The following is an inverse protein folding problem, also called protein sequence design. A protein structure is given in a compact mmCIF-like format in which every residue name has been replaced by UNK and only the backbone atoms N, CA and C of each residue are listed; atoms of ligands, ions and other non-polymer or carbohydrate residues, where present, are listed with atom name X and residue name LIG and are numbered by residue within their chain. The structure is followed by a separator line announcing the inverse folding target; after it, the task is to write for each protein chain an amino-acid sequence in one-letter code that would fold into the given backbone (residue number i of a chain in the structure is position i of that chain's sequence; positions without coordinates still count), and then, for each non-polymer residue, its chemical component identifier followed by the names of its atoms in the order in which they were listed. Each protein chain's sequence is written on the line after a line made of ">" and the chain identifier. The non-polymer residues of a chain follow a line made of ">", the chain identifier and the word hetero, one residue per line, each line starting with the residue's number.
data_IF_615260717391
#
_entry.id   IF_615260717391
#
_cell.length_a   1.000
_cell.length_b   1.000
_cell.length_c   1.000
_cell.angle_alpha   90.00
_cell.angle_beta   90.00
_cell.angle_gamma   90.00
#
_symmetry.space_group_name_H-M   'P 1'
#
loop_
_entity.id
_entity.type
_entity.pdbx_description
1 polymer ?
#
# COMPACT_ATOMS: atom_id res chain seq x y z
N UNK A 1 21.32 22.62 63.37
CA UNK A 1 21.13 21.31 62.94
C UNK A 1 19.46 21.43 62.05
N UNK A 2 19.51 20.49 61.09
CA UNK A 2 18.37 20.16 60.49
C UNK A 2 17.62 20.81 60.03
N UNK A 3 17.63 21.53 58.74
CA UNK A 3 16.58 21.91 57.71
C UNK A 3 16.46 21.83 56.50
N UNK A 4 17.95 21.25 55.85
CA UNK A 4 17.93 21.25 54.46
C UNK A 4 18.31 20.31 53.92
N UNK A 5 18.22 19.09 54.09
CA UNK A 5 18.81 17.89 53.34
C UNK A 5 17.15 17.39 53.01
N UNK A 6 16.21 17.45 53.06
CA UNK A 6 14.77 16.95 52.89
C UNK A 6 14.31 17.41 51.37
N UNK A 7 14.89 18.07 50.79
CA UNK A 7 13.95 18.60 49.64
C UNK A 7 14.74 17.86 47.89
N UNK A 8 15.74 16.92 48.15
CA UNK A 8 16.57 16.96 46.62
C UNK A 8 16.71 15.57 46.60
N UNK A 9 16.16 14.88 47.17
CA UNK A 9 16.09 13.10 46.69
C UNK A 9 14.82 12.90 46.21
N UNK A 10 12.93 13.99 46.57
CA UNK A 10 12.48 13.77 45.78
C UNK A 10 12.64 13.61 43.91
N UNK A 11 12.98 15.28 44.00
CA UNK A 11 12.96 15.16 42.71
C UNK A 11 14.10 14.57 41.86
N UNK A 12 15.05 13.71 42.48
CA UNK A 12 15.45 12.94 41.26
C UNK A 12 15.05 11.75 40.92
N UNK A 13 14.27 11.10 41.81
CA UNK A 13 13.28 10.04 41.18
C UNK A 13 12.20 9.92 40.50
N UNK A 14 11.20 11.18 40.59
CA UNK A 14 10.38 12.08 39.60
C UNK A 14 10.94 11.89 38.03
N UNK A 15 12.40 12.47 37.72
CA UNK A 15 12.54 12.98 36.68
C UNK A 15 12.94 11.87 35.69
N UNK A 16 13.56 10.72 36.74
CA UNK A 16 14.11 9.15 36.25
C UNK A 16 13.02 8.60 35.34
N UNK A 17 11.61 8.50 35.64
CA UNK A 17 10.15 7.46 35.55
C UNK A 17 10.21 8.51 33.99
N UNK A 18 10.09 9.29 33.92
CA UNK A 18 9.55 10.31 32.72
C UNK A 18 10.53 10.31 31.88
N UNK A 19 11.73 9.65 32.32
CA UNK A 19 12.91 9.69 30.96
C UNK A 19 12.76 8.45 29.98
N UNK A 20 12.16 7.15 31.16
CA UNK A 20 12.09 5.86 30.49
C UNK A 20 10.65 5.95 29.66
N UNK A 21 9.60 6.68 29.72
CA UNK A 21 8.83 6.41 28.85
C UNK A 21 8.24 7.68 27.89
N UNK A 22 9.54 8.29 27.73
CA UNK A 22 9.57 8.65 26.45
C UNK A 22 10.26 8.09 25.20
N UNK A 23 11.06 6.87 25.59
CA UNK A 23 12.08 6.45 24.73
C UNK A 23 11.18 5.23 24.18
N UNK A 24 10.49 4.75 24.86
CA UNK A 24 9.42 3.81 24.11
C UNK A 24 8.73 4.07 23.13
N UNK A 25 8.25 5.43 23.18
CA UNK A 25 7.39 6.64 21.76
C UNK A 25 8.01 6.46 20.89
N UNK A 26 9.37 6.35 19.93
CA UNK A 26 9.91 6.68 18.77
C UNK A 26 10.76 5.29 18.68
N UNK A 27 10.52 4.32 18.51
CA UNK A 27 10.27 3.35 17.31
C UNK A 27 9.30 3.87 16.29
N UNK A 28 9.88 4.81 14.84
CA UNK A 28 9.80 5.20 14.13
C UNK A 28 9.35 3.65 13.40
N UNK A 29 8.04 3.33 13.56
CA UNK A 29 7.62 2.02 12.50
C UNK A 29 8.28 2.31 10.90
N UNK A 30 9.24 1.62 10.55
CA UNK A 30 9.27 1.60 9.50
C UNK A 30 8.42 1.96 8.24
N UNK A 31 8.87 3.16 7.50
CA UNK A 31 7.27 3.67 6.82
C UNK A 31 6.67 2.08 5.47
N UNK A 32 5.77 2.10 5.76
CA UNK A 32 4.97 0.93 5.47
C UNK A 32 5.14 0.43 3.81
N UNK A 33 5.84 -0.11 3.61
CA UNK A 33 6.27 -0.73 1.34
C UNK A 33 4.95 -0.16 0.81
N UNK A 34 3.84 -0.74 1.02
CA UNK A 34 2.52 -0.80 0.46
C UNK A 34 1.95 0.64 0.52
N UNK A 35 2.19 1.61 0.88
CA UNK A 35 1.04 2.74 1.50
C UNK A 35 1.07 3.87 0.08
N UNK A 36 2.44 3.59 -0.60
CA UNK A 36 2.34 4.25 -2.25
C UNK A 36 0.77 3.51 -2.79
N UNK A 37 0.75 2.12 -2.52
CA UNK A 37 -0.41 1.27 -3.26
C UNK A 37 -1.62 1.18 -2.49
N UNK A 38 -1.60 1.59 -1.39
CA UNK A 38 -3.17 1.87 -0.89
C UNK A 38 -4.20 2.22 -1.50
N UNK A 39 -5.40 1.42 -1.85
CA UNK A 39 -6.76 2.18 -2.08
C UNK A 39 -7.14 3.43 -1.00
N UNK A 40 -7.14 4.49 -1.47
CA UNK A 40 -7.71 5.79 0.10
C UNK A 40 -8.93 5.25 0.89
N UNK A 41 -9.60 4.36 0.25
CA UNK A 41 -11.24 3.88 1.26
C UNK A 41 -11.14 2.66 1.47
N UNK A 42 -9.79 1.86 1.21
CA UNK A 42 -9.95 0.25 1.92
C UNK A 42 -9.23 0.44 2.73
N UNK A 43 -9.87 -0.74 4.04
CA UNK A 43 -9.12 -1.29 4.82
C UNK A 43 -8.33 -2.43 4.29
N UNK A 44 -7.05 -2.28 5.58
CA UNK A 44 -6.15 -3.43 5.30
C UNK A 44 -6.64 -4.53 5.87
N UNK A 45 -6.89 -5.52 5.48
CA UNK A 45 -6.92 -7.16 5.91
C UNK A 45 -5.33 -7.52 6.98
N UNK A 46 -6.18 -8.24 7.54
CA UNK A 46 -4.66 -8.97 8.22
C UNK A 46 -4.18 -10.31 7.33
N UNK A 47 -4.06 -10.66 6.10
CA UNK A 47 -3.51 -11.60 5.31
C UNK A 47 -2.84 -10.49 4.93
N UNK A 48 -1.20 -10.90 4.85
CA UNK A 48 0.22 -10.74 4.41
C UNK A 48 0.94 -11.00 4.63
N UNK A 49 2.48 -10.34 4.01
CA UNK A 49 3.74 -10.78 5.36
C UNK A 49 4.16 -9.13 4.99
N UNK A 50 4.97 -8.50 5.58
CA UNK A 50 5.75 -7.30 5.70
C UNK A 50 7.35 -7.63 5.03
N UNK A 51 7.57 -8.59 5.10
CA UNK A 51 8.79 -9.08 4.95
C UNK A 51 9.42 -9.06 3.46
N UNK A 52 10.62 -8.62 3.16
CA UNK A 52 11.30 -8.79 1.57
C UNK A 52 11.78 -10.36 1.59
N UNK A 53 11.73 -10.75 0.34
CA UNK A 53 11.63 -9.99 -0.80
C UNK A 53 10.24 -9.93 -1.22
N UNK A 54 9.29 -10.23 -1.03
CA UNK A 54 7.74 -10.59 -1.54
C UNK A 54 6.75 -9.86 -0.04
N UNK A 55 6.48 -8.70 -0.48
CA UNK A 55 6.15 -8.12 0.24
C UNK A 55 4.80 -8.15 -0.12
N UNK A 56 2.94 -8.46 0.77
CA UNK A 56 1.96 -8.24 0.16
C UNK A 56 1.36 -7.92 1.02
N UNK A 57 -0.25 -7.84 1.03
CA UNK A 57 -1.57 -7.51 1.55
C UNK A 57 -2.58 -7.13 0.78
N UNK A 58 -3.65 -7.55 1.96
CA UNK A 58 -5.09 -7.67 1.22
C UNK A 58 -5.42 -6.26 1.62
N UNK A 59 -6.55 -6.07 0.54
CA UNK A 59 -7.33 -4.75 1.21
C UNK A 59 -8.69 -4.85 0.84
N UNK A 60 -9.45 -4.44 1.77
CA UNK A 60 -11.17 -4.41 0.87
C UNK A 60 -11.53 -2.98 1.28
N UNK A 61 -12.64 -2.76 -0.07
CA UNK A 61 -13.67 -1.83 -0.40
C UNK A 61 -14.72 -1.98 -0.68
N UNK A 62 -15.57 -0.91 -0.05
CA UNK A 62 -17.36 -0.54 -0.94
C UNK A 62 -17.17 -0.35 -1.96
N UNK A 63 -16.24 -0.13 -2.55
CA UNK A 63 -15.95 1.03 -3.78
C UNK A 63 -16.22 -0.32 -4.76
N UNK A 64 -16.90 0.20 -5.97
CA UNK A 64 -17.40 -0.77 -7.06
C UNK A 64 -15.52 -1.40 -7.76
N UNK A 65 -15.79 -2.55 -8.29
CA UNK A 65 -14.64 -2.67 -9.51
C UNK A 65 -14.29 -1.87 -9.78
N UNK A 66 -14.96 -1.43 -11.09
CA UNK A 66 -14.57 -0.07 -11.82
C UNK A 66 -13.76 1.38 -11.61
N UNK A 67 -14.06 1.55 -10.56
CA UNK A 67 -13.82 2.48 -9.68
C UNK A 67 -12.31 2.70 -9.23
N UNK A 68 -12.00 1.24 -8.71
CA UNK A 68 -11.13 0.42 -8.03
C UNK A 68 -10.22 0.04 -8.75
N UNK A 69 -10.51 -0.39 -10.40
CA UNK A 69 -9.69 -0.57 -11.58
C UNK A 69 -9.51 1.07 -12.08
N UNK A 70 -10.59 2.23 -12.76
CA UNK A 70 -9.47 3.03 -13.32
C UNK A 70 -8.90 3.88 -11.99
N UNK A 71 -8.87 3.99 -10.56
CA UNK A 71 -8.25 4.39 -10.01
C UNK A 71 -6.95 4.01 -10.09
N UNK A 72 -6.31 2.45 -10.31
CA UNK A 72 -5.38 2.11 -10.54
C UNK A 72 -4.60 2.21 -11.77
N UNK A 73 -5.85 2.32 -12.46
CA UNK A 73 -5.30 2.80 -13.99
C UNK A 73 -4.83 4.19 -14.03
N UNK A 74 -5.46 4.80 -13.43
CA UNK A 74 -4.93 6.53 -13.74
C UNK A 74 -3.75 6.79 -12.53
N UNK A 75 -3.27 5.94 -11.79
CA UNK A 75 -2.33 5.88 -10.76
C UNK A 75 -0.77 5.23 -11.87
N UNK A 76 -1.26 4.09 -12.80
CA UNK A 76 -0.11 3.81 -13.27
C UNK A 76 0.22 4.57 -15.11
N UNK A 77 -0.53 5.47 -15.08
CA UNK A 77 -0.62 6.39 -16.53
C UNK A 77 0.24 7.71 -15.91
N UNK A 78 0.18 7.78 -14.51
CA UNK A 78 0.31 9.14 -13.79
C UNK A 78 -0.76 10.38 -14.25
N UNK A 79 -1.91 9.99 -14.24
CA UNK A 79 -3.21 10.87 -14.67
C UNK A 79 -2.78 11.67 -16.66
N UNK A 80 -2.11 10.58 -16.97
CA UNK A 80 -2.15 10.70 -18.41
C UNK A 80 -3.67 10.69 -19.32
N UNK A 81 -4.01 11.46 -20.30
CA UNK A 81 -5.69 11.81 -20.58
C UNK A 81 -6.09 10.19 -21.50
N UNK A 82 -5.14 8.61 -20.86
CA UNK A 82 -5.31 7.61 -21.35
C UNK A 82 -6.20 7.00 -20.51
N UNK A 83 -7.66 7.31 -21.01
CA UNK A 83 -8.97 6.26 -20.60
C UNK A 83 -8.66 5.35 -21.15
N UNK A 84 -8.71 4.13 -20.30
CA UNK A 84 -9.01 2.65 -21.26
C UNK A 84 -9.80 2.06 -21.11
N UNK A 85 -10.53 2.26 -22.64
CA UNK A 85 -11.71 1.79 -23.12
C UNK A 85 -11.91 0.27 -22.30
N UNK A 86 -13.00 0.10 -22.21
CA UNK A 86 -13.75 -0.57 -21.47
C UNK A 86 -13.76 -2.27 -21.92
N UNK A 87 -13.67 -2.00 -23.47
CA UNK A 87 -13.20 -3.31 -24.48
C UNK A 87 -11.91 -3.51 -24.37
N UNK A 88 -10.90 -2.78 -23.93
CA UNK A 88 -9.66 -3.35 -24.01
C UNK A 88 -9.59 -4.06 -22.60
N UNK A 89 -9.84 -5.48 -22.59
CA UNK A 89 -9.27 -6.31 -21.74
C UNK A 89 -8.04 -6.23 -21.35
N UNK A 90 -6.98 -6.16 -22.21
CA UNK A 90 -5.57 -6.58 -21.93
C UNK A 90 -4.47 -5.80 -22.77
N UNK A 91 -3.35 -5.52 -21.91
CA UNK A 91 -2.05 -4.65 -22.66
C UNK A 91 -1.10 -4.25 -22.02
N UNK A 92 -0.30 -3.57 -22.64
CA UNK A 92 0.84 -3.15 -22.07
C UNK A 92 1.51 -1.70 -22.48
N UNK A 93 1.80 -0.90 -21.08
CA UNK A 93 1.32 0.42 -21.40
C UNK A 93 3.28 0.45 -20.72
N UNK A 94 3.60 1.69 -21.58
CA UNK A 94 5.38 2.18 -21.15
C UNK A 94 4.70 4.00 -20.67
N UNK A 95 5.33 3.99 -19.67
CA UNK A 95 5.32 5.04 -19.29
C UNK A 95 6.70 5.97 -18.97
N UNK A 96 6.90 7.05 -18.94
CA UNK A 96 8.05 7.81 -18.52
C UNK A 96 9.15 7.69 -19.99
N UNK A 97 10.61 8.10 -20.14
CA UNK A 97 11.17 7.74 -21.16
C UNK A 97 12.12 6.78 -21.61
N UNK A 98 12.56 6.36 -22.55
CA UNK A 98 13.30 5.12 -22.80
C UNK A 98 14.79 4.72 -21.90
N UNK A 99 14.36 5.30 -20.79
CA UNK A 99 15.47 5.28 -19.41
C UNK A 99 15.42 3.98 -18.82
N UNK A 100 16.18 3.13 -18.64
CA UNK A 100 15.64 1.74 -17.87
C UNK A 100 15.63 1.65 -16.21
N UNK A 101 16.06 2.96 -16.04
CA UNK A 101 16.07 3.46 -14.75
C UNK A 101 14.95 4.18 -14.34
N UNK A 102 14.31 4.70 -15.47
CA UNK A 102 13.03 5.54 -14.99
C UNK A 102 11.70 5.19 -15.67
N UNK A 103 12.05 4.35 -16.90
CA UNK A 103 10.88 3.31 -17.68
C UNK A 103 9.63 2.92 -16.38
N UNK A 104 8.61 2.79 -16.56
CA UNK A 104 7.50 2.06 -16.09
C UNK A 104 6.93 1.45 -17.15
N UNK A 105 6.98 0.30 -16.60
CA UNK A 105 5.92 -0.70 -17.80
C UNK A 105 4.89 -1.33 -16.93
N UNK A 106 3.49 -1.43 -17.65
CA UNK A 106 3.04 -2.02 -16.70
C UNK A 106 1.84 -2.86 -17.90
N UNK A 107 1.74 -4.40 -17.86
CA UNK A 107 0.87 -5.29 -18.11
C UNK A 107 -0.35 -5.36 -17.71
N UNK A 108 -1.58 -5.01 -18.00
CA UNK A 108 -3.12 -5.25 -17.44
C UNK A 108 -3.51 -6.39 -17.96
N UNK A 109 -4.53 -7.39 -17.05
CA UNK A 109 -5.41 -7.53 -18.05
C UNK A 109 -6.53 -7.57 -16.75
N UNK A 110 -8.28 -7.59 -17.52
CA UNK A 110 -9.21 -7.40 -16.94
C UNK A 110 -9.93 -8.40 -17.33
N UNK A 111 -11.11 -8.73 -16.63
CA UNK A 111 -12.48 -9.73 -17.31
C UNK A 111 -13.58 -9.54 -16.36
N UNK A 112 -14.47 -10.05 -17.11
CA UNK A 112 -16.22 -9.99 -16.63
C UNK A 112 -16.44 -11.10 -17.22
N UNK A 113 -16.57 -11.97 -15.80
CA UNK A 113 -18.10 -12.80 -16.07
C UNK A 113 -18.68 -13.01 -15.13
N UNK A 114 -20.27 -14.14 -15.17
CA UNK A 114 -21.04 -14.09 -14.10
C UNK A 114 -20.69 -14.24 -12.78
N UNK A 115 -19.91 -14.59 -12.96
CA UNK A 115 -18.90 -15.11 -10.85
C UNK A 115 -18.23 -14.28 -10.63
N UNK A 116 -17.87 -13.41 -11.02
CA UNK A 116 -16.94 -12.05 -10.83
C UNK A 116 -16.67 -11.42 -11.88
N UNK A 117 -15.83 -10.13 -11.51
CA UNK A 117 -14.77 -9.08 -11.82
C UNK A 117 -13.57 -9.15 -11.72
N UNK A 118 -12.51 -9.37 -12.10
CA UNK A 118 -11.37 -9.53 -11.85
C UNK A 118 -10.52 -8.72 -12.78
N UNK A 119 -8.99 -7.90 -12.22
CA UNK A 119 -8.11 -7.34 -13.00
C UNK A 119 -7.35 -7.63 -12.41
N UNK A 120 -6.10 -7.24 -12.58
CA UNK A 120 -4.54 -7.37 -12.80
C UNK A 120 -3.58 -6.55 -13.28
N UNK A 121 -3.09 -5.53 -12.33
CA UNK A 121 -1.72 -4.74 -13.12
C UNK A 121 -0.26 -5.39 -12.75
N UNK A 122 0.37 -5.64 -13.77
CA UNK A 122 1.77 -5.87 -13.07
C UNK A 122 2.75 -5.04 -13.57
N UNK A 123 3.42 -4.29 -12.44
CA UNK A 123 4.06 -2.86 -12.81
C UNK A 123 5.34 -3.30 -12.44
N UNK A 124 6.55 -3.08 -13.19
CA UNK A 124 7.45 -3.05 -13.81
C UNK A 124 8.51 -2.03 -13.39
N UNK A 125 8.95 -1.52 -12.00
CA UNK A 125 10.20 -0.62 -12.17
C UNK A 125 11.37 -1.27 -12.03
N UNK A 126 12.54 -0.02 -12.01
CA UNK A 126 13.82 -0.05 -12.31
C UNK A 126 14.11 -1.69 -11.08
N UNK A 127 13.84 -1.84 -9.93
CA UNK A 127 14.39 -2.77 -8.79
C UNK A 127 13.31 -3.11 -7.70
N UNK A 128 11.83 -3.35 -8.88
CA UNK A 128 10.82 -3.67 -7.84
C UNK A 128 10.07 -4.16 -8.88
N UNK A 129 8.80 -4.84 -8.50
CA UNK A 129 7.68 -5.35 -8.92
C UNK A 129 6.35 -4.95 -8.30
N UNK A 130 5.25 -4.56 -8.78
CA UNK A 130 4.12 -4.30 -7.89
C UNK A 130 3.16 -4.93 -9.16
N UNK A 131 2.33 -6.25 -8.22
CA UNK A 131 1.14 -6.66 -8.98
C UNK A 131 -0.15 -6.21 -7.98
N UNK A 132 -0.85 -6.28 -8.50
CA UNK A 132 -2.69 -4.99 -7.84
C UNK A 132 -3.41 -6.50 -8.67
N UNK A 133 -3.65 -6.87 -8.16
CA UNK A 133 -5.00 -7.65 -8.24
C UNK A 133 -6.29 -7.41 -7.19
N UNK A 134 -7.54 -6.96 -8.28
CA UNK A 134 -8.69 -6.28 -7.62
C UNK A 134 -10.10 -7.37 -8.25
N UNK A 135 -10.74 -7.75 -7.26
CA UNK A 135 -11.59 -8.85 -7.32
C UNK A 135 -13.06 -8.32 -6.77
N UNK A 136 -13.97 -8.43 -7.29
CA UNK A 136 -15.12 -8.36 -6.98
C UNK A 136 -15.96 -9.09 -7.19
N UNK A 137 -16.35 -10.42 -6.85
CA UNK A 137 -17.20 -12.04 -6.80
C UNK A 137 -18.75 -11.66 -6.56
N UNK A 138 -19.15 -12.53 -7.45
CA UNK A 138 -21.19 -11.90 -7.41
C UNK A 138 -21.47 -12.37 -5.90
N UNK A 139 -22.86 -11.16 -5.91
CA UNK A 139 -23.10 -11.11 -4.28
C UNK A 139 -22.02 -10.76 -3.37
N UNK A 140 -20.95 -10.15 -3.69
CA UNK A 140 -19.77 -9.46 -2.24
C UNK A 140 -20.58 -8.07 -2.37
N UNK A 141 -20.48 -7.47 -1.49
CA UNK A 141 -20.68 -6.14 -1.44
C UNK A 141 -19.26 -5.45 -1.44
N UNK A 142 -18.07 -5.75 -0.71
CA UNK A 142 -16.75 -5.67 -1.37
C UNK A 142 -16.33 -6.05 -2.43
N UNK A 143 -14.89 -5.19 -2.76
CA UNK A 143 -14.49 -5.30 -3.72
C UNK A 143 -12.67 -5.23 -3.24
N UNK A 144 -12.03 -6.41 -3.44
CA UNK A 144 -10.86 -7.21 -2.81
C UNK A 144 -9.91 -6.84 -3.33
N UNK A 145 -8.65 -6.22 -2.85
CA UNK A 145 -7.86 -5.86 -3.63
C UNK A 145 -6.22 -6.73 -3.24
N UNK A 146 -5.43 -7.43 -3.84
CA UNK A 146 -4.16 -7.51 -3.13
C UNK A 146 -3.07 -7.03 -3.87
N UNK A 147 -2.43 -6.10 -2.99
CA UNK A 147 -1.20 -5.62 -3.49
C UNK A 147 -0.29 -6.56 -2.83
N UNK A 148 0.94 -6.55 -4.44
CA UNK A 148 2.15 -7.89 -3.91
C UNK A 148 3.41 -6.65 -4.05
N UNK A 149 4.18 -6.12 -3.31
CA UNK A 149 5.35 -5.90 -3.79
C UNK A 149 6.94 -6.96 -3.87
N UNK A 150 7.40 -7.44 -5.16
CA UNK A 150 8.79 -7.85 -4.77
C UNK A 150 9.72 -6.82 -5.32
N UNK A 151 10.82 -7.74 -4.36
CA UNK A 151 11.99 -6.65 -4.45
C UNK A 151 13.25 -7.10 -5.19
N UNK A 152 12.86 -8.13 -5.80
CA UNK A 152 13.88 -9.25 -6.56
C UNK A 152 14.46 -8.11 -7.53
#
# INVERSE_FOLDING_TARGET
>A
MLRVVAKSVLFGVAITVVAVTFVVGQVKKPPDPLAEWAYPKAKRGLEGTDRPPLIWTKFTTTDPFDKVWDFYWQKVTKGAPVGLPSEVKSGTFYGGPPDPKKQVICAHYRDENPAAKFGVFVIREHQRTVSITIVRRSGEKETNIIVVLDQR
#
